data_IF_878778728679
#
_entry.id   IF_878778728679
#
_cell.length_a   1.000
_cell.length_b   1.000
_cell.length_c   1.000
_cell.angle_alpha   90.00
_cell.angle_beta   90.00
_cell.angle_gamma   90.00
#
_symmetry.space_group_name_H-M   'P 1'
#
loop_
_entity.id
_entity.type
_entity.pdbx_description
1 polymer ?
#
# COMPACT_ATOMS: atom_id res chain seq x y z
N UNK A 1 81.46 8.02 24.85
CA UNK A 1 80.74 7.32 23.37
C UNK A 1 79.58 6.58 23.37
N UNK A 2 78.24 7.01 22.99
CA UNK A 2 76.84 6.61 22.17
C UNK A 2 76.53 5.52 23.45
N UNK A 3 75.14 5.82 23.84
CA UNK A 3 73.93 6.59 23.18
C UNK A 3 72.62 6.38 23.01
N UNK A 4 72.10 7.09 23.62
CA UNK A 4 70.18 6.48 24.06
C UNK A 4 69.99 7.17 23.10
N UNK A 5 68.35 6.08 22.49
CA UNK A 5 67.61 6.82 21.85
C UNK A 5 66.93 5.45 21.54
N UNK A 6 65.37 5.48 21.93
CA UNK A 6 64.04 5.24 21.02
C UNK A 6 62.98 5.78 21.61
N UNK A 7 62.03 6.69 21.73
CA UNK A 7 60.69 6.57 21.66
C UNK A 7 60.00 6.41 22.82
N UNK A 8 59.50 6.86 23.76
CA UNK A 8 58.77 7.79 23.73
C UNK A 8 57.45 8.39 22.48
N UNK A 9 56.43 7.67 23.07
CA UNK A 9 55.37 8.23 21.60
C UNK A 9 54.01 8.19 22.34
N UNK A 10 54.07 8.42 23.58
CA UNK A 10 52.86 9.27 24.74
C UNK A 10 52.91 11.25 24.31
N UNK A 11 51.88 11.06 23.27
CA UNK A 11 51.57 12.29 22.45
C UNK A 11 50.58 12.28 22.49
N UNK A 12 49.50 12.55 23.41
CA UNK A 12 48.20 13.59 23.05
C UNK A 12 47.47 13.15 22.35
N UNK A 13 46.02 12.17 22.69
CA UNK A 13 45.38 12.31 21.62
C UNK A 13 44.19 13.55 22.36
N UNK A 14 43.84 14.56 21.33
CA UNK A 14 43.22 15.72 22.54
C UNK A 14 41.63 15.38 22.23
N UNK A 15 41.32 15.85 23.91
CA UNK A 15 39.84 15.41 24.48
C UNK A 15 38.49 15.35 23.14
N UNK A 16 38.56 16.77 22.12
CA UNK A 16 37.68 16.60 21.47
C UNK A 16 37.61 15.29 20.26
N UNK A 17 38.56 14.01 20.79
CA UNK A 17 38.23 12.96 19.44
C UNK A 17 37.74 11.80 20.74
N UNK A 18 37.51 12.25 21.92
CA UNK A 18 36.83 11.16 22.54
C UNK A 18 35.23 11.66 22.95
N UNK A 19 35.33 13.13 22.78
CA UNK A 19 33.59 13.39 22.59
C UNK A 19 33.03 13.04 21.27
N UNK A 20 33.88 12.85 19.98
CA UNK A 20 32.94 12.31 18.96
C UNK A 20 33.20 10.61 18.64
N UNK A 21 33.75 9.57 19.32
CA UNK A 21 33.66 8.90 19.44
C UNK A 21 32.40 8.58 20.83
N UNK A 22 32.04 9.36 21.73
CA UNK A 22 30.98 8.96 22.23
C UNK A 22 29.40 10.05 20.82
N UNK A 23 29.67 9.08 19.62
CA UNK A 23 28.18 8.92 19.47
C UNK A 23 27.07 8.51 20.14
N UNK A 24 26.36 9.09 20.82
CA UNK A 24 25.21 8.09 21.82
C UNK A 24 24.89 7.37 21.15
N UNK A 25 25.07 5.41 21.53
CA UNK A 25 24.06 4.78 20.72
C UNK A 25 23.23 5.08 21.68
N UNK A 26 22.02 5.91 21.40
CA UNK A 26 20.99 5.74 21.94
C UNK A 26 20.67 4.36 21.74
N UNK A 27 19.65 3.84 22.44
CA UNK A 27 19.33 2.00 22.16
C UNK A 27 18.23 2.81 21.24
N UNK A 28 18.45 2.17 19.52
CA UNK A 28 17.19 2.81 18.65
C UNK A 28 16.09 2.34 18.65
N UNK A 29 14.91 3.04 19.28
CA UNK A 29 13.77 3.03 19.28
C UNK A 29 12.64 2.40 18.11
N UNK A 30 12.59 0.93 18.59
CA UNK A 30 11.98 0.34 17.84
C UNK A 30 10.63 1.21 17.22
N UNK A 31 10.75 1.47 15.56
CA UNK A 31 9.99 2.43 14.96
C UNK A 31 8.41 1.44 15.17
N UNK A 32 7.34 2.28 16.30
CA UNK A 32 6.31 2.19 17.12
C UNK A 32 5.35 1.76 15.65
N UNK A 33 5.62 2.05 14.68
CA UNK A 33 4.15 1.31 13.64
C UNK A 33 5.16 0.89 11.92
N UNK A 34 5.46 -0.20 12.04
CA UNK A 34 5.74 -0.69 10.80
C UNK A 34 4.09 -1.26 9.50
N UNK A 35 4.12 -0.33 8.71
CA UNK A 35 2.59 -0.27 8.19
C UNK A 35 2.75 -0.87 6.86
N UNK A 36 2.39 -1.65 6.01
CA UNK A 36 2.53 -2.33 4.80
C UNK A 36 1.33 -2.28 4.11
N UNK A 37 1.46 -1.01 2.82
CA UNK A 37 0.15 -0.68 1.91
C UNK A 37 -0.03 -1.80 0.63
N UNK A 38 -1.37 -2.56 0.98
CA UNK A 38 -1.51 -3.91 -0.61
C UNK A 38 -2.61 -3.43 -0.95
N UNK A 39 -3.52 -4.45 -1.33
CA UNK A 39 -4.23 -4.41 -2.67
C UNK A 39 -4.56 -4.93 -3.79
N UNK A 40 -5.34 -4.75 -4.13
CA UNK A 40 -5.24 -4.98 -6.14
C UNK A 40 -4.24 -3.69 -6.61
N UNK A 41 -4.16 -4.15 -7.83
CA UNK A 41 -3.50 -3.55 -8.67
C UNK A 41 -4.74 -2.78 -9.33
N UNK A 42 -4.26 -0.91 -9.40
CA UNK A 42 -5.13 0.12 -9.34
C UNK A 42 -6.57 0.61 -8.78
N UNK A 43 -6.30 -0.25 -7.46
CA UNK A 43 -7.24 0.18 -6.31
C UNK A 43 -6.68 1.44 -5.05
N UNK A 44 -6.35 2.01 -5.45
CA UNK A 44 -5.70 3.09 -5.25
C UNK A 44 -4.52 3.08 -3.99
N UNK A 45 -3.75 2.20 -4.23
CA UNK A 45 -2.30 2.16 -3.30
C UNK A 45 -1.62 3.11 -3.12
N UNK A 46 -1.46 3.54 -4.23
CA UNK A 46 -0.09 5.03 -4.52
C UNK A 46 -0.91 6.34 -4.27
N UNK A 47 -2.26 6.36 -3.80
CA UNK A 47 -3.40 7.23 -3.80
C UNK A 47 -2.78 7.53 -1.80
N UNK A 48 -3.17 6.32 -1.18
CA UNK A 48 -2.95 5.53 0.22
C UNK A 48 -1.68 6.16 0.85
N UNK A 49 -0.57 6.02 -0.27
CA UNK A 49 0.71 6.02 -0.16
C UNK A 49 1.27 7.71 0.19
N UNK A 50 0.26 8.43 -0.82
CA UNK A 50 0.28 9.95 -0.69
C UNK A 50 0.45 10.84 0.44
N UNK A 51 -0.97 9.93 0.52
CA UNK A 51 -1.90 10.56 1.44
C UNK A 51 -1.08 9.91 3.44
N UNK A 52 -0.35 8.93 3.30
CA UNK A 52 0.58 8.79 4.74
C UNK A 52 1.56 9.66 4.74
N UNK A 53 2.34 10.35 3.69
CA UNK A 53 3.08 11.62 3.79
C UNK A 53 2.49 12.72 4.41
N UNK A 54 1.09 12.82 4.73
CA UNK A 54 0.26 14.10 5.85
C UNK A 54 0.54 13.76 6.89
N UNK A 55 1.10 12.35 7.68
CA UNK A 55 1.27 12.39 8.59
C UNK A 55 2.83 13.12 9.46
N UNK A 56 2.61 13.24 10.88
CA UNK A 56 4.03 13.65 11.67
C UNK A 56 4.97 12.34 11.66
N UNK A 57 5.71 12.40 11.61
CA UNK A 57 6.85 11.30 12.34
C UNK A 57 6.64 10.00 11.76
N UNK A 58 6.73 10.46 10.27
CA UNK A 58 6.08 9.24 9.18
C UNK A 58 7.17 9.27 8.28
N UNK A 59 7.60 8.00 7.92
CA UNK A 59 8.60 7.56 6.65
C UNK A 59 7.59 6.84 5.53
N UNK A 60 7.84 7.47 4.62
CA UNK A 60 7.20 6.63 3.39
C UNK A 60 8.00 6.02 2.26
N UNK A 61 8.49 5.06 1.89
CA UNK A 61 9.48 4.25 1.55
C UNK A 61 8.69 4.66 -0.10
N UNK A 62 9.52 5.77 -0.92
CA UNK A 62 9.09 6.15 -2.19
C UNK A 62 8.71 4.91 -3.29
N UNK A 63 9.66 3.89 -3.08
CA UNK A 63 9.55 3.14 -4.44
C UNK A 63 8.11 1.93 -3.76
N UNK A 64 7.93 1.12 -4.65
CA UNK A 64 7.30 -0.12 -4.73
C UNK A 64 8.07 -1.16 -3.81
N UNK A 65 7.66 -1.53 -2.78
CA UNK A 65 8.83 -3.00 -2.52
C UNK A 65 7.93 -4.03 -1.37
N UNK A 66 8.21 -4.66 -1.42
CA UNK A 66 8.02 -6.32 -0.34
C UNK A 66 8.16 -5.49 0.81
N UNK A 67 7.58 -5.94 1.73
CA UNK A 67 6.89 -5.80 3.11
C UNK A 67 8.86 -5.88 4.34
N UNK A 68 9.33 -7.16 3.32
CA UNK A 68 10.52 -7.11 4.65
C UNK A 68 11.51 -5.90 3.88
N UNK A 69 10.98 -4.83 3.35
CA UNK A 69 11.70 -3.72 3.49
C UNK A 69 11.37 -2.73 4.63
N UNK A 70 10.60 -3.03 5.32
CA UNK A 70 10.46 -2.32 6.58
C UNK A 70 11.37 -2.45 7.61
N UNK A 71 11.70 -4.13 7.51
CA UNK A 71 13.47 -4.71 8.07
C UNK A 71 14.51 -3.77 7.75
N UNK A 72 14.72 -3.49 6.98
CA UNK A 72 15.86 -3.00 6.04
C UNK A 72 16.11 -1.17 5.84
N UNK A 73 14.62 -0.36 6.43
CA UNK A 73 14.87 0.85 6.66
C UNK A 73 15.48 1.25 7.99
N UNK A 74 16.64 2.02 7.62
CA UNK A 74 17.18 2.88 8.70
C UNK A 74 16.80 4.75 8.71
N UNK A 75 15.95 4.58 9.08
CA UNK A 75 15.41 5.86 9.60
C UNK A 75 14.98 6.27 10.96
N UNK A 76 15.06 7.53 11.40
CA UNK A 76 14.45 7.75 12.41
C UNK A 76 13.01 7.97 13.04
N UNK A 77 12.55 8.08 11.89
CA UNK A 77 10.91 8.17 12.10
C UNK A 77 10.58 6.91 12.76
N UNK A 78 9.61 6.86 13.66
CA UNK A 78 8.92 5.97 14.52
C UNK A 78 7.57 5.32 13.54
N UNK A 79 6.99 5.77 12.27
CA UNK A 79 6.16 5.13 11.84
C UNK A 79 7.00 5.03 10.39
N UNK A 80 7.24 3.76 9.55
CA UNK A 80 7.76 3.24 8.83
C UNK A 80 6.77 2.63 7.60
N UNK A 81 6.29 3.05 6.48
CA UNK A 81 5.67 2.32 5.38
C UNK A 81 5.86 2.04 3.82
N UNK A 82 5.79 1.31 4.16
CA UNK A 82 5.96 0.75 2.32
C UNK A 82 4.50 -0.05 1.46
N UNK A 83 4.99 0.80 0.62
CA UNK A 83 3.68 0.10 -0.51
C UNK A 83 3.96 -1.16 -1.59
N UNK A 84 3.32 -2.06 -1.66
CA UNK A 84 3.49 -3.11 -2.08
C UNK A 84 4.29 -3.15 -3.48
N UNK A 85 5.03 -4.03 -4.08
CA UNK A 85 5.58 -4.14 -5.70
C UNK A 85 4.23 -5.14 -6.70
N UNK A 86 4.66 -5.28 -7.92
CA UNK A 86 3.74 -5.34 -9.11
C UNK A 86 3.35 -6.96 -8.31
N UNK A 87 4.27 -8.21 -7.42
CA UNK A 87 4.34 -9.26 -6.94
C UNK A 87 3.89 -9.89 -5.42
N UNK A 88 3.82 -8.45 -4.85
CA UNK A 88 3.98 -8.33 -3.53
C UNK A 88 2.29 -9.45 -2.97
N UNK A 89 1.44 -9.47 -3.52
CA UNK A 89 0.73 -10.58 -3.33
C UNK A 89 0.97 -12.35 -3.39
N UNK A 90 2.33 -12.33 -3.81
CA UNK A 90 3.11 -13.54 -3.52
C UNK A 90 2.80 -14.33 -2.36
N UNK A 91 3.65 -12.80 -1.20
CA UNK A 91 3.75 -13.20 -0.27
C UNK A 91 2.76 -12.59 1.21
N UNK A 92 1.73 -12.14 0.61
CA UNK A 92 0.84 -11.81 1.52
C UNK A 92 0.74 -12.12 2.92
N UNK A 93 0.35 -13.25 2.44
CA UNK A 93 0.09 -14.49 3.72
C UNK A 93 1.07 -14.53 4.68
N UNK A 94 2.23 -14.05 4.78
CA UNK A 94 3.11 -14.63 5.35
C UNK A 94 3.42 -12.76 5.83
N UNK A 95 2.74 -11.95 5.61
CA UNK A 95 3.15 -11.12 6.18
C UNK A 95 3.01 -11.20 7.59
N UNK A 96 4.04 -10.61 8.66
CA UNK A 96 4.06 -10.50 10.22
C UNK A 96 2.91 -10.07 11.05
N UNK A 97 2.67 -10.50 11.68
CA UNK A 97 1.38 -9.38 12.68
C UNK A 97 1.62 -8.40 13.24
N UNK A 98 2.63 -8.27 13.49
CA UNK A 98 3.77 -6.78 14.06
C UNK A 98 3.81 -5.56 13.35
N UNK A 99 3.31 -6.26 11.72
CA UNK A 99 3.21 -5.21 10.70
C UNK A 99 1.89 -4.78 10.22
N UNK A 100 1.50 -3.75 10.69
CA UNK A 100 0.18 -3.55 9.81
C UNK A 100 0.07 -3.11 8.68
N UNK A 101 -1.69 -3.54 8.36
CA UNK A 101 -1.78 -3.86 7.06
C UNK A 101 -2.92 -2.99 6.93
N UNK A 102 -2.96 -2.09 5.81
CA UNK A 102 -3.79 -1.16 4.96
C UNK A 102 -4.21 -2.08 3.75
N UNK A 103 -5.14 -2.16 3.39
CA UNK A 103 -5.39 -3.21 1.84
C UNK A 103 -6.71 -2.64 1.43
N UNK A 104 -6.09 -2.20 0.17
CA UNK A 104 -6.82 -1.33 -0.47
C UNK A 104 -7.59 -1.74 -1.37
N UNK A 105 -8.76 -1.33 -1.71
CA UNK A 105 -10.22 -2.05 -2.59
C UNK A 105 -10.39 -0.55 -3.50
N UNK A 106 -11.11 -1.32 -4.33
CA UNK A 106 -11.84 -0.51 -5.38
C UNK A 106 -12.80 -1.52 -6.20
N UNK A 107 -13.69 -1.07 -6.75
CA UNK A 107 -14.88 -1.82 -7.49
C UNK A 107 -13.96 -2.65 -8.71
N UNK A 108 -14.15 -3.69 -8.81
CA UNK A 108 -13.33 -4.45 -9.92
C UNK A 108 -13.75 -3.83 -11.41
N UNK A 109 -15.05 -3.80 -11.43
CA UNK A 109 -14.80 -3.10 -12.72
C UNK A 109 -14.08 -1.93 -13.10
N UNK A 110 -13.78 -0.62 -12.32
CA UNK A 110 -13.28 0.33 -12.70
C UNK A 110 -11.57 0.00 -12.50
N UNK A 111 -11.08 -1.17 -12.04
CA UNK A 111 -10.09 -1.83 -11.68
C UNK A 111 -9.71 -2.58 -13.17
N UNK A 112 -11.01 -3.29 -13.77
CA UNK A 112 -10.23 -4.04 -14.68
C UNK A 112 -10.79 -2.90 -16.39
N UNK A 113 -10.91 -2.19 -15.74
CA UNK A 113 -11.28 -1.08 -17.38
C UNK A 113 -10.07 -0.15 -17.20
N UNK A 114 -9.07 -0.03 -15.95
CA UNK A 114 -7.76 0.86 -15.99
C UNK A 114 -6.98 0.71 -16.64
N UNK A 115 -6.59 1.74 -17.58
CA UNK A 115 -5.59 1.98 -18.20
C UNK A 115 -4.18 2.32 -17.33
N UNK A 116 -3.23 2.27 -17.70
CA UNK A 116 -1.43 2.56 -17.03
C UNK A 116 -0.85 3.16 -18.19
N UNK A 117 -0.02 4.20 -17.66
CA UNK A 117 1.07 4.47 -19.34
C UNK A 117 2.06 3.73 -19.60
N UNK A 118 2.76 2.81 -18.66
CA UNK A 118 3.73 2.04 -19.01
C UNK A 118 2.89 0.85 -19.62
N UNK A 119 1.93 -0.05 -19.46
CA UNK A 119 1.08 -0.82 -20.12
C UNK A 119 0.45 -0.60 -21.34
N UNK A 120 0.11 0.47 -21.37
CA UNK A 120 -0.88 1.02 -22.85
C UNK A 120 -0.69 0.47 -23.76
N UNK A 121 0.52 0.40 -24.21
CA UNK A 121 1.48 -0.07 -25.26
C UNK A 121 1.45 -1.47 -25.41
N UNK A 122 1.14 -2.21 -24.31
CA UNK A 122 1.10 -3.96 -24.57
C UNK A 122 -0.12 -4.32 -24.29
N UNK A 123 -1.21 -3.58 -23.88
CA UNK A 123 -2.37 -4.13 -23.82
C UNK A 123 -3.54 -2.82 -23.36
N UNK A 124 -4.58 -3.18 -23.72
CA UNK A 124 -6.43 -1.72 -23.26
C UNK A 124 -5.98 -1.49 -22.19
N UNK A 125 -5.92 -2.41 -21.18
CA UNK A 125 -6.64 -2.75 -19.53
C UNK A 125 -5.22 -3.08 -19.24
N UNK A 126 -4.96 -2.52 -17.79
CA UNK A 126 -3.54 -2.52 -16.98
C UNK A 126 -3.58 -4.00 -16.39
N UNK A 127 -4.93 -4.31 -16.26
CA UNK A 127 -5.76 -5.29 -15.13
C UNK A 127 -5.95 -6.59 -16.37
N UNK A 128 -5.59 -7.33 -15.72
CA UNK A 128 -6.09 -8.77 -16.13
C UNK A 128 -6.78 -9.48 -15.50
N UNK A 129 -7.84 -10.14 -16.00
CA UNK A 129 -9.02 -10.74 -14.85
C UNK A 129 -7.85 -12.03 -14.33
N UNK A 130 -6.55 -12.50 -14.59
CA UNK A 130 -6.08 -13.16 -14.37
C UNK A 130 -5.10 -12.99 -12.98
N UNK A 131 -5.05 -11.52 -13.29
CA UNK A 131 -4.00 -11.10 -12.26
C UNK A 131 -4.96 -10.38 -10.88
N UNK A 132 -6.22 -10.08 -11.03
CA UNK A 132 -7.32 -9.21 -10.22
C UNK A 132 -7.03 -10.76 -9.54
N UNK A 133 -7.59 -11.87 -9.78
CA UNK A 133 -7.84 -13.02 -9.23
C UNK A 133 -6.98 -14.06 -8.35
N UNK A 134 -5.84 -13.48 -9.18
CA UNK A 134 -4.43 -13.81 -7.97
C UNK A 134 -4.18 -13.08 -6.75
N UNK A 135 -4.38 -11.67 -7.58
CA UNK A 135 -4.57 -10.74 -5.90
C UNK A 135 -5.76 -11.29 -5.00
N UNK A 136 -6.67 -11.02 -5.14
CA UNK A 136 -8.00 -11.14 -4.49
C UNK A 136 -7.95 -12.99 -3.86
N UNK A 137 -6.81 -13.47 -4.20
CA UNK A 137 -7.04 -15.01 -3.97
C UNK A 137 -5.80 -14.72 -2.92
N UNK A 138 -4.88 -13.89 -2.86
CA UNK A 138 -3.75 -13.85 -2.50
C UNK A 138 -4.26 -13.15 -0.35
N UNK A 139 -5.65 -12.25 -0.67
CA UNK A 139 -6.29 -12.34 0.36
C UNK A 139 -6.90 -12.97 0.99
N UNK A 140 -7.86 -13.68 0.29
CA UNK A 140 -8.41 -14.82 1.13
C UNK A 140 -7.51 -15.95 1.65
N UNK A 141 -6.27 -15.69 0.74
CA UNK A 141 -5.30 -16.85 1.84
C UNK A 141 -4.84 -16.52 3.02
N UNK A 142 -4.72 -15.21 2.79
CA UNK A 142 -4.24 -14.60 4.27
C UNK A 142 -5.80 -14.32 5.60
N UNK A 143 -6.31 -14.22 4.52
CA UNK A 143 -7.61 -14.18 6.14
C UNK A 143 -7.50 -15.98 6.49
N UNK A 144 -7.58 -16.47 5.52
CA UNK A 144 -7.37 -18.09 5.94
C UNK A 144 -6.22 -18.38 6.92
N UNK A 145 -4.79 -18.05 6.51
CA UNK A 145 -3.80 -18.08 7.33
C UNK A 145 -3.57 -17.38 8.48
N UNK A 146 -4.38 -16.19 8.34
CA UNK A 146 -4.17 -15.18 9.91
C UNK A 146 -5.67 -14.87 10.22
N UNK A 147 -6.79 -15.68 10.48
CA UNK A 147 -7.53 -15.35 10.96
C UNK A 147 -8.51 -13.63 11.84
N UNK A 148 -7.55 -14.04 12.63
CA UNK A 148 -7.66 -13.02 14.18
C UNK A 148 -6.67 -11.46 13.85
N UNK A 149 -5.95 -11.42 12.12
CA UNK A 149 -5.32 -10.69 11.49
C UNK A 149 -6.23 -9.26 11.55
N UNK A 150 -5.96 -8.16 11.80
CA UNK A 150 -6.92 -6.76 12.01
C UNK A 150 -6.16 -6.41 10.77
N UNK A 151 -7.22 -6.40 9.80
CA UNK A 151 -6.71 -5.45 8.67
C UNK A 151 -7.63 -4.21 8.36
N UNK A 152 -6.86 -2.77 8.18
CA UNK A 152 -7.41 -1.74 7.70
C UNK A 152 -7.56 -1.80 6.57
N UNK A 153 -9.21 -1.90 5.66
CA UNK A 153 -9.93 -2.21 4.80
C UNK A 153 -10.36 -0.25 4.17
N UNK A 154 -9.46 0.04 2.77
CA UNK A 154 -10.07 1.51 2.21
C UNK A 154 -10.25 1.30 1.01
N UNK A 155 -11.19 1.81 0.93
CA UNK A 155 -12.15 1.61 -0.50
C UNK A 155 -11.61 2.97 -0.97
N UNK A 156 -11.07 2.77 -2.69
CA UNK A 156 -10.47 3.64 -3.08
C UNK A 156 -11.89 5.11 -3.33
N UNK A 157 -13.44 4.42 -3.50
CA UNK A 157 -14.56 5.63 -3.95
C UNK A 157 -14.72 6.40 -2.29
N UNK A 158 -14.46 5.44 -1.23
CA UNK A 158 -14.31 6.48 0.01
C UNK A 158 -12.78 7.54 0.07
N UNK A 159 -11.79 7.10 -0.33
CA UNK A 159 -10.93 7.98 -0.77
C UNK A 159 -11.03 9.07 -1.57
N UNK A 160 -11.69 8.87 -2.28
CA UNK A 160 -12.30 9.58 -3.20
C UNK A 160 -13.46 11.46 -3.18
N UNK A 161 -14.46 10.08 -2.77
CA UNK A 161 -15.30 11.15 -1.90
C UNK A 161 -15.10 11.88 -0.59
N UNK A 162 -14.69 11.09 0.08
CA UNK A 162 -14.55 11.86 1.89
C UNK A 162 -12.70 12.06 2.17
N UNK A 163 -11.71 12.42 1.72
CA UNK A 163 -10.32 12.03 1.82
C UNK A 163 -9.67 12.32 3.51
N UNK A 164 -10.08 13.42 4.05
CA UNK A 164 -10.31 13.48 5.11
C UNK A 164 -10.71 12.52 6.38
N UNK A 165 -11.92 12.06 6.23
CA UNK A 165 -12.16 11.17 6.83
C UNK A 165 -11.90 9.96 6.80
N UNK A 166 -10.99 9.62 5.45
CA UNK A 166 -10.08 8.36 5.17
C UNK A 166 -8.61 8.37 5.95
N UNK A 167 -8.40 9.90 6.15
CA UNK A 167 -7.04 10.03 6.98
C UNK A 167 -7.25 9.66 8.22
N UNK A 168 -8.46 10.38 8.86
CA UNK A 168 -8.65 10.27 10.57
C UNK A 168 -9.09 9.06 10.56
N UNK A 169 -9.61 8.09 9.86
CA UNK A 169 -9.35 6.46 10.32
C UNK A 169 -8.14 5.86 10.31
N UNK A 170 -7.10 6.25 9.02
CA UNK A 170 -5.92 5.70 9.01
C UNK A 170 -4.92 6.06 10.40
N UNK A 171 -5.50 7.58 10.74
CA UNK A 171 -4.74 8.05 12.03
C UNK A 171 -5.45 7.14 13.41
N UNK A 172 -6.72 6.83 13.30
CA UNK A 172 -7.34 6.16 14.59
C UNK A 172 -6.78 5.10 14.47
N UNK A 173 -6.48 4.24 13.51
CA UNK A 173 -6.33 2.56 13.41
C UNK A 173 -4.71 2.63 13.53
N UNK A 174 -3.98 3.13 13.68
CA UNK A 174 -2.51 3.29 13.79
C UNK A 174 -1.91 4.35 14.91
N UNK A 175 -2.93 5.10 15.25
CA UNK A 175 -2.07 6.15 16.48
C UNK A 175 -1.33 7.13 15.66
N UNK A 176 -1.79 7.23 14.29
CA UNK A 176 -0.66 8.89 13.72
C UNK A 176 -1.82 10.36 14.13
N UNK A 177 -1.33 11.02 13.88
CA UNK A 177 -1.27 12.57 14.25
C UNK A 177 -1.13 13.18 12.42
N UNK A 178 -2.35 14.11 12.06
CA UNK A 178 -2.48 14.33 10.76
C UNK A 178 -1.12 15.57 10.83
N UNK A 179 -0.04 15.68 10.26
CA UNK A 179 0.42 16.83 9.67
C UNK A 179 -0.38 17.69 8.90
N UNK A 180 -1.12 17.76 8.20
CA UNK A 180 -1.77 18.37 7.10
C UNK A 180 -3.42 17.34 6.41
N UNK A 181 -4.14 18.34 6.21
CA UNK A 181 -5.57 17.74 5.52
C UNK A 181 -5.26 16.85 4.31
N UNK A 182 -5.43 15.83 3.84
CA UNK A 182 -5.06 15.57 2.74
C UNK A 182 -5.62 15.84 1.34
N UNK A 183 -6.97 16.42 1.60
CA UNK A 183 -7.40 17.40 0.62
C UNK A 183 -6.90 18.77 0.41
N UNK A 184 -6.00 19.26 1.31
CA UNK A 184 -5.68 20.46 1.59
C UNK A 184 -3.86 19.76 0.87
N UNK A 185 -3.09 19.04 0.92
CA UNK A 185 -2.38 18.39 -0.23
C UNK A 185 -1.98 18.65 -1.65
N UNK A 186 -1.00 19.41 -1.54
CA UNK A 186 -1.06 20.16 -3.04
C UNK A 186 -0.37 18.99 -4.33
N UNK A 187 -0.17 17.42 -3.54
CA UNK A 187 0.21 16.56 -4.25
C UNK A 187 -0.80 15.67 -3.92
N UNK A 188 -2.07 15.56 -3.88
CA UNK A 188 -3.16 14.97 -3.86
C UNK A 188 -3.52 14.92 -5.02
N UNK A 189 -3.84 13.30 -5.62
CA UNK A 189 -4.06 13.32 -7.04
C UNK A 189 -5.48 12.79 -7.23
N UNK A 190 -6.47 13.58 -6.31
CA UNK A 190 -7.70 12.55 -6.32
C UNK A 190 -8.25 13.38 -7.78
N UNK A 191 -9.06 12.56 -8.18
CA UNK A 191 -9.54 12.10 -9.93
C UNK A 191 -10.82 11.30 -9.80
N UNK A 192 -12.24 12.58 -9.77
CA UNK A 192 -13.44 12.14 -9.58
C UNK A 192 -13.87 11.17 -10.64
N UNK A 193 -13.56 11.75 -11.80
CA UNK A 193 -13.74 11.60 -13.11
C UNK A 193 -13.49 10.14 -13.31
N UNK A 194 -12.58 9.20 -12.69
CA UNK A 194 -12.52 7.77 -12.49
C UNK A 194 -12.84 7.08 -11.79
N UNK A 195 -14.02 7.29 -11.22
CA UNK A 195 -15.35 6.78 -10.30
C UNK A 195 -16.12 5.90 -11.07
N UNK A 196 -16.77 4.90 -11.46
CA UNK A 196 -17.76 4.32 -11.94
C UNK A 196 -17.81 4.78 -13.58
N UNK A 197 -16.83 4.79 -14.09
CA UNK A 197 -16.25 5.34 -15.47
C UNK A 197 -16.47 4.17 -16.57
N UNK A 198 -16.93 2.62 -15.85
CA UNK A 198 -17.13 1.53 -16.18
C UNK A 198 -18.68 1.57 -16.87
N UNK A 199 -19.26 2.20 -16.02
CA UNK A 199 -20.84 2.82 -16.34
C UNK A 199 -21.15 3.36 -17.76
N UNK A 200 -20.37 4.45 -17.85
CA UNK A 200 -20.64 5.64 -18.98
C UNK A 200 -19.68 5.36 -20.28
N UNK A 201 -18.63 4.47 -20.14
CA UNK A 201 -18.09 4.21 -21.30
C UNK A 201 -18.64 2.70 -22.01
N UNK A 202 -18.88 2.77 -23.05
CA UNK A 202 -19.73 1.62 -23.94
C UNK A 202 -18.31 0.51 -23.88
N UNK A 203 -17.13 0.89 -24.40
CA UNK A 203 -16.16 -0.18 -25.02
C UNK A 203 -16.06 -0.98 -23.24
N UNK A 204 -16.32 -0.35 -22.32
CA UNK A 204 -16.04 -0.97 -21.18
C UNK A 204 -17.31 -1.51 -20.70
N UNK A 205 -18.34 -1.48 -21.04
CA UNK A 205 -19.57 -2.20 -21.24
C UNK A 205 -19.51 -3.40 -21.58
N UNK A 206 -18.72 -3.47 -22.82
CA UNK A 206 -18.63 -4.27 -23.74
C UNK A 206 -17.63 -5.38 -23.18
N UNK A 207 -16.64 -4.42 -23.00
CA UNK A 207 -15.32 -5.77 -22.73
C UNK A 207 -15.82 -6.12 -21.21
N UNK A 208 -16.64 -5.61 -20.24
CA UNK A 208 -16.85 -6.54 -18.89
C UNK A 208 -17.89 -7.39 -19.45
N UNK A 209 -18.86 -7.31 -20.18
CA UNK A 209 -20.01 -8.45 -20.81
C UNK A 209 -19.46 -9.84 -21.45
N UNK A 210 -18.37 -9.42 -21.92
CA UNK A 210 -17.42 -10.54 -22.45
C UNK A 210 -16.52 -11.76 -21.39
N UNK A 211 -16.72 -10.88 -19.63
CA UNK A 211 -15.67 -11.69 -19.46
C UNK A 211 -16.37 -13.06 -18.50
N UNK A 212 -15.78 -14.56 -18.32
CA UNK A 212 -15.62 -15.34 -18.57
C UNK A 212 -16.94 -15.10 -16.96
N UNK A 213 -18.10 -16.21 -17.10
CA UNK A 213 -19.08 -16.30 -15.87
C UNK A 213 -18.55 -16.62 -14.53
N UNK A 214 -17.31 -17.64 -14.65
CA UNK A 214 -16.78 -18.30 -13.90
C UNK A 214 -16.02 -17.11 -12.82
N UNK A 215 -14.90 -15.93 -13.57
CA UNK A 215 -14.78 -14.88 -13.41
C UNK A 215 -15.48 -13.88 -12.52
N UNK A 216 -16.90 -13.91 -13.48
CA UNK A 216 -17.65 -12.71 -12.58
C UNK A 216 -18.73 -13.24 -11.54
N UNK A 217 -18.71 -14.88 -10.92
CA UNK A 217 -18.91 -15.03 -9.63
C UNK A 217 -18.19 -15.01 -8.97
N UNK A 218 -16.75 -15.12 -8.97
CA UNK A 218 -15.97 -14.50 -8.20
C UNK A 218 -15.64 -12.40 -7.96
N UNK A 219 -16.28 -11.96 -9.47
CA UNK A 219 -16.49 -10.66 -8.79
C UNK A 219 -17.49 -10.35 -8.32
N UNK A 220 -18.71 -10.86 -8.39
CA UNK A 220 -19.71 -10.68 -7.60
C UNK A 220 -19.44 -11.36 -5.39
N UNK A 221 -19.12 -12.32 -5.41
CA UNK A 221 -18.70 -12.56 -4.10
C UNK A 221 -17.48 -11.50 -3.02
N UNK A 222 -16.66 -10.98 -4.21
CA UNK A 222 -15.85 -9.68 -3.65
C UNK A 222 -16.85 -8.79 -3.08
N UNK A 223 -17.60 -8.36 -4.49
CA UNK A 223 -18.71 -7.35 -4.30
C UNK A 223 -19.66 -7.03 -3.30
N UNK A 224 -20.19 -8.54 -2.65
CA UNK A 224 -20.89 -8.67 -1.54
C UNK A 224 -20.33 -8.61 -0.20
N UNK A 225 -18.82 -9.28 -0.43
CA UNK A 225 -17.94 -8.99 1.01
C UNK A 225 -17.29 -7.58 1.09
N UNK A 226 -18.02 -6.68 0.13
CA UNK A 226 -16.90 -5.48 0.47
C UNK A 226 -18.25 -4.47 -0.01
N UNK A 227 -19.44 -4.85 -0.10
CA UNK A 227 -20.27 -3.34 0.12
C UNK A 227 -20.10 -3.08 -1.53
N UNK A 228 -19.89 -3.29 -2.86
CA UNK A 228 -20.23 -2.56 -4.13
C UNK A 228 -21.34 -3.50 -4.26
N UNK A 229 -21.94 -2.14 -5.12
CA UNK A 229 -23.22 -2.77 -5.88
C UNK A 229 -22.37 -3.64 -7.35
N UNK A 230 -22.93 -4.99 -7.70
CA UNK A 230 -23.23 -5.35 -9.01
C UNK A 230 -24.12 -5.05 -9.71
N UNK A 231 -23.83 -4.36 -11.41
CA UNK A 231 -24.62 -4.35 -12.18
C UNK A 231 -25.55 -5.93 -12.52
N UNK A 232 -26.70 -5.90 -12.16
CA UNK A 232 -27.27 -7.38 -12.05
C UNK A 232 -27.04 -7.84 -13.49
N UNK A 233 -26.55 -8.83 -14.05
CA UNK A 233 -26.44 -9.76 -15.17
C UNK A 233 -27.42 -11.01 -14.89
N UNK A 234 -28.34 -10.56 -14.84
CA UNK A 234 -28.97 -12.54 -15.42
C UNK A 234 -30.04 -12.25 -16.83
N UNK A 235 -29.31 -13.02 -17.76
CA UNK A 235 -30.27 -13.22 -18.59
C UNK A 235 -31.03 -14.28 -18.03
N UNK A 236 -32.20 -14.21 -17.50
CA UNK A 236 -33.25 -15.34 -17.25
C UNK A 236 -33.64 -15.74 -18.59
N UNK A 237 -32.77 -17.55 -18.36
CA UNK A 237 -32.78 -18.38 -19.40
C UNK A 237 -34.57 -18.55 -19.75
N UNK A 238 -35.41 -18.10 -20.95
CA UNK A 238 -36.34 -18.31 -21.13
C UNK A 238 -36.42 -19.60 -21.84
N UNK A 239 -36.45 -20.87 -21.15
CA UNK A 239 -36.86 -21.85 -21.59
C UNK A 239 -38.15 -21.26 -22.23
N UNK A 240 -37.69 -21.79 -23.41
CA UNK A 240 -38.71 -22.45 -24.40
C UNK A 240 -38.33 -23.76 -25.07
#
# INVERSE_FOLDING_TARGET
MKGAHRLEFLRFVPLSLRQRMQRRRYARATPANRIFISGCARSGTTLTQRLMRCFEDIFVHPPEARYAMLDMLDRPESNLVVKRDARGFAHLAKLPTSIGLIYCMRHPFDTLTSSHPQTRNQRRFHVTPQRWLTEYDALIRLKKAQPHRQILFVRYEDMIGAPDAQQDRIAQSFGLTPRIRFSEDPDNLIRVASLRKWERNEEFRTYLGGLPPAFLARVQRFCAEFGYDMPISTPTVDAR
#
